data_IF_546243299865
#
_entry.id   IF_546243299865
#
_cell.length_a   1.000
_cell.length_b   1.000
_cell.length_c   1.000
_cell.angle_alpha   90.00
_cell.angle_beta   90.00
_cell.angle_gamma   90.00
#
_symmetry.space_group_name_H-M   'P 1'
#
loop_
_entity.id
_entity.type
_entity.pdbx_description
1 polymer ?
#
# COMPACT_ATOMS: atom_id res chain seq x y z
N UNK A 1 -12.26 48.26 47.45
CA UNK A 1 -11.72 47.01 45.97
C UNK A 1 -10.78 45.88 46.59
N UNK A 2 -11.52 44.99 46.24
CA UNK A 2 -11.41 43.21 46.64
C UNK A 2 -10.69 42.79 45.05
N UNK A 3 -9.47 42.51 45.46
CA UNK A 3 -8.47 41.92 44.32
C UNK A 3 -9.08 40.63 43.89
N UNK A 4 -8.92 40.11 42.83
CA UNK A 4 -9.80 39.01 42.78
C UNK A 4 -8.62 38.51 41.76
N UNK A 5 -7.08 37.37 42.61
CA UNK A 5 -6.46 36.81 42.13
C UNK A 5 -6.98 35.42 41.21
N UNK A 6 -6.94 35.71 40.11
CA UNK A 6 -7.57 34.34 39.30
C UNK A 6 -6.35 33.43 38.71
N UNK A 7 -6.30 32.32 39.14
CA UNK A 7 -5.30 31.53 38.67
C UNK A 7 -5.33 30.96 37.29
N UNK A 8 -4.63 30.90 36.34
CA UNK A 8 -4.74 29.95 35.09
C UNK A 8 -4.03 28.84 35.32
N UNK A 9 -5.01 27.66 35.54
CA UNK A 9 -4.47 26.10 35.48
C UNK A 9 -4.09 25.96 34.28
N UNK A 10 -2.79 25.21 34.13
CA UNK A 10 -2.17 25.57 32.55
C UNK A 10 -2.78 24.02 32.26
N UNK A 11 -3.19 23.54 31.24
CA UNK A 11 -3.95 22.61 30.41
C UNK A 11 -2.95 21.95 29.91
N UNK A 12 -2.78 20.90 30.82
CA UNK A 12 -1.54 19.96 30.21
C UNK A 12 -2.25 19.26 29.04
N UNK A 13 -1.51 18.94 27.80
CA UNK A 13 -1.76 18.68 26.82
C UNK A 13 -1.73 17.14 26.88
N UNK A 14 -3.05 16.33 26.57
CA UNK A 14 -3.50 14.77 27.29
C UNK A 14 -2.62 14.08 25.77
N UNK A 15 -1.52 13.44 26.03
CA UNK A 15 -0.81 12.98 25.12
C UNK A 15 -1.89 12.12 24.21
N UNK A 16 -1.36 12.70 22.85
CA UNK A 16 -2.37 11.88 21.86
C UNK A 16 -1.65 10.17 21.49
N UNK A 17 -2.81 9.34 21.54
CA UNK A 17 -2.77 8.20 21.70
C UNK A 17 -1.54 7.63 20.09
N UNK A 18 -0.01 6.94 20.52
CA UNK A 18 0.69 6.68 19.72
C UNK A 18 0.32 5.36 19.76
N UNK A 19 0.41 4.68 18.14
CA UNK A 19 0.91 3.78 18.19
C UNK A 19 2.30 3.35 17.14
N UNK A 20 3.24 1.84 18.02
CA UNK A 20 3.57 2.37 17.50
C UNK A 20 4.09 1.58 15.88
N UNK A 21 4.51 2.25 14.88
CA UNK A 21 4.34 1.67 13.33
C UNK A 21 5.56 0.58 13.28
N UNK A 22 4.91 -0.05 12.71
CA UNK A 22 5.28 -1.11 12.21
C UNK A 22 6.98 -0.46 11.26
N UNK A 23 8.08 -1.58 11.72
CA UNK A 23 9.50 -1.34 10.92
C UNK A 23 9.39 -1.55 9.45
N UNK A 24 9.88 -0.48 8.77
CA UNK A 24 10.02 -1.06 7.37
C UNK A 24 10.82 -2.01 7.38
N UNK A 25 10.65 -2.91 6.60
CA UNK A 25 11.18 -4.24 5.77
C UNK A 25 12.41 -3.81 5.82
N UNK A 26 13.69 -5.05 5.75
CA UNK A 26 14.59 -5.30 5.82
C UNK A 26 15.18 -5.32 4.08
N UNK A 27 14.10 -6.40 3.41
CA UNK A 27 14.02 -6.23 2.18
C UNK A 27 14.20 -4.75 1.58
N UNK A 28 13.67 -3.67 1.99
CA UNK A 28 13.59 -2.51 1.50
C UNK A 28 14.64 -2.04 2.00
N UNK A 29 14.81 -1.67 2.75
CA UNK A 29 15.92 -0.65 3.46
C UNK A 29 17.47 -1.24 3.04
N UNK A 30 17.42 -2.47 3.14
CA UNK A 30 18.76 -2.90 2.37
C UNK A 30 18.83 -2.39 0.54
N UNK A 31 17.84 -2.62 -0.23
CA UNK A 31 18.00 -2.12 -1.75
C UNK A 31 17.50 -3.33 -2.12
N UNK A 32 17.61 -4.82 -1.48
CA UNK A 32 17.44 -5.77 -1.93
C UNK A 32 16.12 -5.92 -2.91
N UNK A 33 15.22 -4.82 -3.28
CA UNK A 33 14.08 -4.91 -4.43
C UNK A 33 15.09 -4.60 -5.41
N UNK A 34 16.14 -3.57 -6.02
CA UNK A 34 16.74 -3.23 -6.52
C UNK A 34 16.75 -4.09 -8.59
N UNK A 35 17.15 -5.43 -8.26
CA UNK A 35 17.36 -6.02 -9.12
C UNK A 35 15.99 -6.93 -9.92
N UNK A 36 14.42 -6.75 -9.30
CA UNK A 36 13.46 -6.21 -9.50
C UNK A 36 12.60 -5.99 -10.55
N UNK A 37 13.45 -4.43 -10.23
CA UNK A 37 12.95 -3.01 -10.74
C UNK A 37 13.46 -2.47 -11.99
N UNK A 38 14.43 -3.47 -12.65
CA UNK A 38 15.47 -3.09 -13.29
C UNK A 38 14.45 -2.95 -14.75
N UNK A 39 15.07 -2.23 -15.85
CA UNK A 39 14.24 -2.08 -16.83
C UNK A 39 13.21 -1.28 -16.68
N UNK A 40 12.78 -0.04 -15.55
CA UNK A 40 11.93 0.60 -15.32
C UNK A 40 10.53 0.12 -14.75
N UNK A 41 10.36 -1.12 -14.24
CA UNK A 41 9.84 -1.70 -13.57
C UNK A 41 9.11 -0.82 -11.77
N UNK A 42 8.48 -1.33 -11.60
CA UNK A 42 8.18 -0.96 -10.03
C UNK A 42 7.97 -2.17 -9.05
N UNK A 43 7.80 -1.31 -7.54
CA UNK A 43 7.52 -2.39 -6.66
C UNK A 43 6.14 -2.06 -6.12
N UNK A 44 5.36 -3.48 -6.08
CA UNK A 44 3.79 -3.37 -5.84
C UNK A 44 3.68 -3.59 -4.05
N UNK A 45 3.71 -2.70 -2.97
CA UNK A 45 3.11 -3.35 -1.89
C UNK A 45 2.16 -3.93 -1.76
N UNK A 46 1.81 -4.82 -0.40
CA UNK A 46 0.33 -5.56 -0.31
C UNK A 46 0.23 -5.09 0.77
N UNK A 47 -1.05 -4.19 1.59
CA UNK A 47 -1.75 -3.85 0.53
C UNK A 47 -0.74 -2.61 -0.57
N UNK A 48 -1.85 -2.13 -1.55
CA UNK A 48 -1.35 -0.96 -2.14
C UNK A 48 -1.65 0.33 -1.30
N UNK A 49 -0.69 1.83 -1.51
CA UNK A 49 -1.03 2.63 -0.86
C UNK A 49 -2.30 3.44 -1.59
N UNK A 50 -3.17 3.77 -0.69
CA UNK A 50 -4.08 4.84 -0.69
C UNK A 50 -4.53 5.44 0.10
N UNK A 51 -5.22 6.69 -0.01
CA UNK A 51 -5.71 7.89 1.02
C UNK A 51 -5.46 7.62 2.48
N UNK A 52 -6.45 6.22 2.74
CA UNK A 52 -6.82 5.22 4.26
C UNK A 52 -5.80 4.56 4.58
N UNK A 53 -4.86 4.20 3.73
CA UNK A 53 -3.72 3.12 4.14
C UNK A 53 -2.16 4.31 3.53
N UNK A 54 -1.25 5.12 4.26
CA UNK A 54 -0.55 5.86 3.31
C UNK A 54 1.08 5.15 4.32
N UNK A 55 0.91 3.48 4.53
CA UNK A 55 1.82 3.12 5.51
C UNK A 55 3.02 3.19 4.22
N UNK A 56 2.91 2.31 3.10
CA UNK A 56 3.87 2.09 2.12
C UNK A 56 4.43 3.05 1.33
N UNK A 57 3.64 4.28 1.75
CA UNK A 57 4.87 5.38 1.89
C UNK A 57 5.92 5.73 2.27
N UNK A 58 5.91 5.57 3.26
CA UNK A 58 7.40 5.39 4.45
C UNK A 58 7.98 4.75 3.86
N UNK A 59 8.05 4.04 3.09
CA UNK A 59 9.09 2.94 1.97
C UNK A 59 9.70 3.84 1.51
N UNK A 60 9.24 4.52 0.34
CA UNK A 60 9.33 5.86 0.23
C UNK A 60 10.84 6.74 0.05
N UNK A 61 10.41 7.31 1.84
CA UNK A 61 11.00 7.85 2.74
C UNK A 61 12.36 7.03 3.78
N UNK A 62 12.09 6.44 3.42
CA UNK A 62 12.85 5.44 4.08
C UNK A 62 14.38 5.00 3.00
N UNK A 63 13.56 4.69 1.72
CA UNK A 63 14.75 4.74 0.83
C UNK A 63 15.21 6.21 -0.15
N UNK A 64 15.13 7.56 0.57
CA UNK A 64 15.53 8.27 -0.09
C UNK A 64 14.31 8.95 -1.90
N UNK A 65 13.34 7.97 -1.27
CA UNK A 65 12.59 8.51 -3.15
C UNK A 65 13.17 7.20 -3.88
N UNK A 66 14.13 6.92 -3.88
CA UNK A 66 14.68 5.86 -5.04
C UNK A 66 13.66 4.45 -5.37
N UNK A 67 12.77 3.76 -4.02
CA UNK A 67 11.69 3.10 -4.42
C UNK A 67 10.78 3.36 -5.35
N UNK A 68 10.67 2.73 -6.42
CA UNK A 68 9.44 2.97 -7.71
C UNK A 68 8.29 2.59 -7.23
N UNK A 69 7.49 2.68 -6.09
CA UNK A 69 6.55 2.55 -6.05
C UNK A 69 5.11 2.06 -6.76
N UNK A 70 3.92 1.21 -7.15
CA UNK A 70 3.38 1.58 -8.03
C UNK A 70 2.10 1.81 -7.16
N UNK A 71 1.30 2.68 -7.38
CA UNK A 71 0.21 3.41 -6.70
C UNK A 71 1.01 4.80 -5.99
N UNK A 72 0.47 5.98 -5.65
CA UNK A 72 0.64 6.48 -4.67
C UNK A 72 -0.32 7.60 -3.42
N UNK A 73 0.25 8.85 -3.41
CA UNK A 73 -0.66 9.86 -3.26
C UNK A 73 -0.55 10.58 -4.58
N UNK A 74 -2.06 10.48 -5.01
CA UNK A 74 -2.78 11.61 -6.05
C UNK A 74 -3.58 12.68 -5.90
N UNK A 75 -3.04 13.83 -6.20
CA UNK A 75 -4.31 14.97 -6.05
C UNK A 75 -4.51 15.27 -7.60
N UNK A 76 -5.33 14.84 -8.07
CA UNK A 76 -6.02 15.57 -9.77
C UNK A 76 -7.27 15.22 -9.59
N UNK A 77 -7.84 15.69 -10.74
CA UNK A 77 -9.63 16.15 -11.67
C UNK A 77 -10.08 14.74 -11.25
N UNK A 78 -11.29 14.55 -10.79
CA UNK A 78 -11.76 13.25 -10.79
C UNK A 78 -11.95 13.41 -12.23
N UNK A 79 -11.59 12.15 -13.37
CA UNK A 79 -11.78 12.41 -14.64
C UNK A 79 -12.72 10.53 -15.09
N UNK A 80 -13.20 10.27 -13.95
CA UNK A 80 -13.77 8.89 -14.13
C UNK A 80 -14.98 8.45 -14.95
N UNK A 81 -15.66 8.28 -15.57
CA UNK A 81 -16.88 8.28 -16.75
C UNK A 81 -18.23 8.24 -15.58
N UNK A 82 -17.85 7.81 -14.13
CA UNK A 82 -19.40 8.17 -13.30
C UNK A 82 -18.52 8.90 -12.06
N UNK A 83 -17.62 9.68 -12.46
CA UNK A 83 -16.89 11.00 -11.30
C UNK A 83 -18.43 11.92 -11.27
N UNK A 84 -19.35 12.08 -9.97
CA UNK A 84 -20.16 13.07 -10.34
C UNK A 84 -19.92 14.80 -10.93
N UNK A 85 -20.68 14.89 -11.09
CA UNK A 85 -20.74 16.40 -12.06
C UNK A 85 -20.39 17.76 -11.37
N UNK A 86 -19.41 18.38 -11.87
CA UNK A 86 -18.17 19.23 -11.62
C UNK A 86 -16.63 19.26 -11.34
N UNK A 87 -16.10 20.22 -10.66
CA UNK A 87 -14.78 19.91 -10.77
C UNK A 87 -14.22 19.24 -8.96
N UNK A 88 -14.42 17.99 -9.38
CA UNK A 88 -14.27 17.16 -7.75
C UNK A 88 -12.70 16.70 -7.75
N UNK A 89 -11.83 16.58 -6.66
CA UNK A 89 -10.79 16.16 -6.72
C UNK A 89 -10.69 14.57 -6.20
N UNK A 90 -9.68 14.01 -6.96
CA UNK A 90 -8.95 12.15 -5.94
C UNK A 90 -7.92 12.80 -6.04
N UNK A 91 -7.83 12.14 -4.19
CA UNK A 91 -6.92 12.39 -3.43
C UNK A 91 -6.34 10.57 -3.14
N UNK A 92 -6.24 9.97 -4.51
CA UNK A 92 -5.95 8.61 -4.69
C UNK A 92 -5.79 8.50 -6.17
N UNK A 93 -4.69 7.06 -6.52
CA UNK A 93 -4.70 6.78 -7.65
C UNK A 93 -6.31 6.27 -8.08
N UNK A 94 -6.54 6.17 -9.52
CA UNK A 94 -7.73 5.43 -9.83
C UNK A 94 -8.00 4.56 -9.32
N UNK A 95 -8.55 3.86 -8.47
CA UNK A 95 -9.15 2.07 -7.89
C UNK A 95 -9.32 1.43 -9.43
N UNK A 96 -8.01 0.20 -9.28
CA UNK A 96 -7.69 -0.73 -10.09
C UNK A 96 -8.61 -1.84 -9.23
N UNK A 97 -9.58 -3.29 -9.73
CA UNK A 97 -9.86 -4.48 -9.56
C UNK A 97 -8.98 -5.04 -8.53
N UNK A 98 -7.45 -4.76 -8.78
CA UNK A 98 -6.62 -5.83 -7.83
C UNK A 98 -6.38 -5.00 -6.42
N UNK A 99 -6.33 -3.53 -6.68
CA UNK A 99 -6.28 -2.71 -5.58
C UNK A 99 -7.57 -2.40 -4.37
N UNK A 100 -8.76 -3.10 -5.25
CA UNK A 100 -10.21 -3.07 -4.30
C UNK A 100 -10.33 -4.17 -3.70
N UNK A 101 -9.77 -5.71 -4.67
CA UNK A 101 -9.36 -6.60 -3.89
C UNK A 101 -8.61 -6.66 -2.52
N UNK A 102 -7.59 -6.29 -2.46
CA UNK A 102 -6.60 -5.66 -1.10
C UNK A 102 -6.60 -5.28 -0.55
N UNK A 103 -8.01 -3.98 -1.02
CA UNK A 103 -8.33 -2.82 0.15
C UNK A 103 -9.39 -3.75 1.02
N UNK A 104 -10.59 -4.68 0.28
CA UNK A 104 -11.29 -5.52 1.00
C UNK A 104 -10.61 -6.34 2.34
N UNK A 105 -9.40 -7.41 1.95
CA UNK A 105 -8.24 -8.15 2.32
C UNK A 105 -7.76 -7.28 3.68
N UNK A 106 -7.35 -5.81 3.41
CA UNK A 106 -6.73 -4.94 4.45
C UNK A 106 -7.93 -4.66 5.45
N UNK A 107 -9.42 -4.37 4.98
CA UNK A 107 -10.14 -3.81 5.98
C UNK A 107 -10.96 -5.13 6.69
N UNK A 108 -11.04 -6.55 6.50
CA UNK A 108 -12.13 -7.67 6.77
C UNK A 108 -11.31 -8.80 7.63
N UNK A 109 -9.61 -8.81 6.83
CA UNK A 109 -9.21 -10.47 6.82
C UNK A 109 -9.65 -11.25 5.77
N UNK A 110 -10.99 -10.55 5.33
CA UNK A 110 -11.25 -11.85 4.30
C UNK A 110 -10.57 -11.60 3.08
N UNK A 111 -10.60 -13.04 2.41
CA UNK A 111 -9.95 -13.20 0.95
C UNK A 111 -11.56 -13.15 -0.17
N UNK A 112 -11.81 -12.46 -1.22
CA UNK A 112 -12.75 -12.54 -1.68
C UNK A 112 -12.62 -13.68 -3.00
N UNK A 113 -13.34 -14.19 -3.32
CA UNK A 113 -13.70 -15.29 -4.03
C UNK A 113 -12.59 -15.09 -5.15
N UNK A 114 -11.65 -15.86 -5.27
CA UNK A 114 -10.72 -16.17 -6.63
C UNK A 114 -11.28 -17.01 -7.85
N UNK A 115 -11.54 -16.03 -8.28
CA UNK A 115 -12.12 -16.52 -9.94
C UNK A 115 -11.27 -16.31 -11.39
N UNK A 116 -11.19 -17.15 -12.16
CA UNK A 116 -11.04 -16.94 -13.14
C UNK A 116 -10.16 -15.56 -13.85
N UNK A 117 -11.65 -14.61 -13.73
CA UNK A 117 -11.51 -13.28 -13.90
C UNK A 117 -10.77 -12.49 -13.48
N UNK A 118 -10.78 -12.46 -11.56
CA UNK A 118 -9.92 -11.89 -11.05
C UNK A 118 -8.31 -12.25 -11.08
N UNK A 119 -8.23 -13.34 -11.81
CA UNK A 119 -6.79 -13.45 -12.30
C UNK A 119 -6.49 -12.62 -12.75
N UNK A 120 -6.96 -12.77 -13.72
CA UNK A 120 -7.16 -12.13 -15.20
C UNK A 120 -6.67 -11.01 -15.30
N UNK A 121 -7.72 -9.89 -14.48
CA UNK A 121 -7.57 -8.45 -13.63
C UNK A 121 -6.30 -8.44 -12.53
N UNK A 122 -5.95 -8.98 -12.38
CA UNK A 122 -4.21 -9.36 -11.24
C UNK A 122 -2.89 -8.79 -12.21
N UNK A 123 -3.45 -9.89 -13.18
CA UNK A 123 -2.04 -10.07 -14.65
C UNK A 123 -2.72 -8.84 -14.90
N UNK A 124 -3.59 -8.27 -15.41
CA UNK A 124 -3.34 -7.48 -16.06
C UNK A 124 -3.12 -5.80 -15.22
N UNK A 125 -3.57 -5.73 -14.15
CA UNK A 125 -3.12 -4.39 -13.07
C UNK A 125 -1.31 -4.43 -12.79
N UNK A 126 -0.81 -5.70 -12.76
CA UNK A 126 0.69 -5.92 -12.64
C UNK A 126 1.21 -5.65 -13.54
N UNK A 127 0.75 -5.79 -15.27
CA UNK A 127 0.96 -5.04 -16.28
C UNK A 127 1.76 -3.87 -16.32
N UNK A 128 -0.09 -3.16 -15.68
CA UNK A 128 -0.28 -1.63 -15.75
C UNK A 128 0.60 -0.75 -15.22
N UNK A 129 1.04 -1.58 -14.12
CA UNK A 129 2.21 -0.62 -13.00
C UNK A 129 3.61 -1.47 -13.28
N UNK A 130 3.65 -2.08 -14.53
CA UNK A 130 4.55 -2.34 -14.80
C UNK A 130 5.97 -3.50 -13.52
N UNK A 131 4.76 -4.32 -12.96
CA UNK A 131 5.42 -4.48 -11.62
C UNK A 131 6.45 -5.67 -11.65
N UNK A 132 7.66 -5.41 -10.90
CA UNK A 132 8.68 -6.23 -11.13
C UNK A 132 9.14 -7.36 -9.95
N UNK A 133 8.16 -6.93 -8.52
CA UNK A 133 7.92 -7.80 -7.43
C UNK A 133 6.64 -6.94 -6.78
N UNK A 134 6.55 -7.77 -5.76
CA UNK A 134 5.12 -8.18 -4.92
C UNK A 134 5.91 -7.72 -3.62
N UNK A 135 5.76 -6.94 -2.96
CA UNK A 135 5.81 -7.51 -1.20
C UNK A 135 5.25 -7.36 -0.31
N UNK A 136 4.59 -7.61 0.54
CA UNK A 136 4.19 -7.71 1.86
C UNK A 136 5.00 -7.64 3.35
N UNK A 137 4.78 -6.15 3.74
CA UNK A 137 5.83 -6.34 4.88
C UNK A 137 4.65 -6.61 6.11
N UNK A 138 5.22 -6.60 7.21
CA UNK A 138 4.25 -6.57 8.50
C UNK A 138 2.94 -6.35 8.49
N UNK A 139 1.87 -6.58 9.05
CA UNK A 139 0.31 -6.83 8.33
C UNK A 139 -0.26 -7.15 9.67
N UNK A 140 -1.44 -7.01 10.17
CA UNK A 140 -2.39 -7.40 10.67
C UNK A 140 -3.42 -8.90 10.15
N UNK A 141 -3.16 -8.51 9.50
CA UNK A 141 -4.29 -9.37 8.21
C UNK A 141 -3.35 -10.10 7.05
N UNK A 142 -1.56 -10.44 7.42
CA UNK A 142 -0.77 -10.61 6.73
C UNK A 142 -0.42 -12.17 5.95
N UNK A 143 -1.31 -13.44 6.32
CA UNK A 143 -1.56 -14.60 6.01
C UNK A 143 -2.71 -14.69 5.23
N UNK A 144 -4.16 -13.78 5.01
CA UNK A 144 -5.32 -13.46 4.43
C UNK A 144 -4.19 -12.62 2.97
N UNK A 145 -3.61 -11.48 3.30
CA UNK A 145 -2.94 -10.57 1.99
C UNK A 145 -2.26 -11.62 1.53
N UNK A 146 -0.95 -12.48 2.03
CA UNK A 146 -0.36 -13.71 1.20
C UNK A 146 -1.47 -14.92 0.37
N UNK A 147 -2.32 -15.21 1.26
CA UNK A 147 -3.17 -16.05 0.58
C UNK A 147 -3.72 -15.49 -0.91
N UNK A 148 -4.28 -14.59 -0.24
CA UNK A 148 -5.07 -13.77 -1.94
C UNK A 148 -3.83 -13.24 -2.83
N UNK A 149 -2.76 -12.96 -3.12
CA UNK A 149 -1.85 -12.84 -4.03
C UNK A 149 -1.41 -13.98 -4.23
N UNK A 150 -1.20 -15.28 -3.94
CA UNK A 150 -0.51 -16.24 -3.93
C UNK A 150 -1.49 -17.02 -5.01
N UNK A 151 -2.58 -17.16 -4.69
CA UNK A 151 -3.97 -17.28 -5.40
C UNK A 151 -4.12 -16.66 -6.64
N UNK A 152 -4.21 -15.22 -6.32
CA UNK A 152 -4.11 -14.62 -7.53
C UNK A 152 -3.28 -14.76 -8.76
N UNK A 153 -2.20 -15.13 -8.56
CA UNK A 153 -0.94 -15.27 -9.08
C UNK A 153 -0.83 -16.39 -9.64
N UNK A 154 -0.79 -17.59 -8.78
CA UNK A 154 -0.08 -18.89 -8.78
C UNK A 154 1.63 -18.85 -8.43
N UNK A 155 1.71 -17.88 -8.18
CA UNK A 155 3.56 -17.72 -7.44
C UNK A 155 3.40 -17.77 -6.24
N UNK A 156 4.54 -18.78 -5.81
CA UNK A 156 4.78 -19.01 -4.23
C UNK A 156 6.01 -17.94 -3.80
N UNK A 157 5.47 -16.97 -2.81
CA UNK A 157 6.27 -16.37 -2.22
C UNK A 157 7.43 -17.09 -1.34
N UNK A 158 8.50 -16.13 -0.98
CA UNK A 158 9.59 -16.36 -0.88
C UNK A 158 9.61 -15.23 0.31
N UNK A 159 9.80 -15.78 1.89
CA UNK A 159 10.49 -15.02 2.97
C UNK A 159 11.42 -14.32 3.38
N UNK A 160 12.53 -13.24 3.10
CA UNK A 160 13.07 -12.85 3.08
C UNK A 160 12.92 -11.32 3.75
N UNK A 161 14.33 -10.79 4.49
CA UNK A 161 14.30 -9.29 4.86
C UNK A 161 13.04 -8.83 5.43
N UNK A 162 12.44 -9.33 6.54
CA UNK A 162 11.09 -9.33 7.21
C UNK A 162 10.16 -8.91 6.20
N UNK A 163 10.14 -9.63 4.96
CA UNK A 163 9.10 -9.48 3.93
C UNK A 163 8.83 -10.54 3.40
N UNK A 164 7.24 -10.93 2.34
CA UNK A 164 6.89 -12.19 1.85
C UNK A 164 7.26 -11.40 0.60
N UNK A 165 7.45 -12.04 -0.47
CA UNK A 165 8.15 -10.96 -1.61
C UNK A 165 7.89 -12.11 -2.96
N UNK A 166 6.85 -11.89 -3.91
CA UNK A 166 6.61 -12.38 -4.93
C UNK A 166 7.33 -11.96 -5.91
N UNK A 167 8.44 -12.64 -6.86
CA UNK A 167 8.40 -11.99 -8.19
C UNK A 167 7.74 -12.77 -9.44
N UNK A 168 7.21 -11.57 -9.91
CA UNK A 168 6.19 -11.39 -10.67
C UNK A 168 6.90 -10.85 -12.38
N UNK A 169 8.13 -10.66 -12.34
CA UNK A 169 8.27 -10.51 -13.69
C UNK A 169 7.79 -11.51 -14.78
N UNK A 170 7.80 -12.76 -14.90
CA UNK A 170 7.45 -14.09 -15.50
C UNK A 170 5.96 -13.79 -15.96
N UNK A 171 5.06 -12.66 -15.18
CA UNK A 171 3.91 -12.64 -15.73
C UNK A 171 3.52 -10.84 -16.15
N UNK A 172 4.33 -10.58 -15.83
CA UNK A 172 4.63 -8.43 -16.90
C UNK A 172 5.68 -8.37 -17.42
N UNK A 173 6.36 -9.47 -18.44
CA UNK A 173 6.98 -9.48 -19.32
C UNK A 173 6.00 -9.01 -20.72
#
# INVERSE_FOLDING_TARGET
IRDRTMALLPAFPTPLPSARLDPVPEFVTSGAWRPYVAGGRSVVTLPLPDTDYPDPLRWSAATGLDLPLARGYFLGPDTRPRAPEGRIALFTAPPRPTSSFFITIRRTGQVPPVTPLTRVSAVDDLRYWRAGVVVLGPHEHADALRRGMTELTGIRPTYTGGAWVWDVRPLTN
#
